data_IF_471784295213
#
_entry.id   IF_471784295213
#
_cell.length_a   1.000
_cell.length_b   1.000
_cell.length_c   1.000
_cell.angle_alpha   90.00
_cell.angle_beta   90.00
_cell.angle_gamma   90.00
#
_symmetry.space_group_name_H-M   'P 1'
#
loop_
_entity.id
_entity.type
_entity.pdbx_description
1 polymer ?
#
# COMPACT_ATOMS: atom_id res chain seq x y z
N UNK A 1 14.46 37.27 3.20
CA UNK A 1 15.86 37.37 2.36
C UNK A 1 16.18 35.69 2.89
N UNK A 2 16.83 35.49 4.34
CA UNK A 2 16.97 34.07 4.37
C UNK A 2 16.23 32.90 4.12
N UNK A 3 15.05 33.31 4.56
CA UNK A 3 13.81 32.32 4.79
C UNK A 3 13.49 31.88 3.30
N UNK A 4 13.99 33.21 2.54
CA UNK A 4 13.31 32.69 0.94
C UNK A 4 14.34 31.76 0.22
N UNK A 5 16.06 32.24 0.45
CA UNK A 5 16.96 31.13 0.56
C UNK A 5 16.82 30.01 0.67
N UNK A 6 16.64 29.67 2.13
CA UNK A 6 16.38 28.26 2.70
C UNK A 6 14.90 27.57 2.23
N UNK A 7 13.71 28.31 1.81
CA UNK A 7 12.33 28.08 0.99
C UNK A 7 13.18 27.09 -1.06
N UNK A 8 14.05 27.51 -1.51
CA UNK A 8 15.01 27.55 -2.68
C UNK A 8 15.20 26.30 -2.35
N UNK A 9 15.96 26.11 -1.10
CA UNK A 9 17.15 24.89 -1.34
C UNK A 9 16.44 23.92 -0.89
N UNK A 10 14.96 24.27 -0.16
CA UNK A 10 14.07 23.05 0.12
C UNK A 10 13.24 22.93 -0.66
N UNK A 11 12.73 23.57 -1.72
CA UNK A 11 12.65 23.11 -3.32
C UNK A 11 13.51 22.52 -4.14
N UNK A 12 14.81 22.80 -4.39
CA UNK A 12 15.67 21.95 -4.78
C UNK A 12 15.99 20.64 -4.36
N UNK A 13 16.38 20.32 -2.78
CA UNK A 13 16.41 19.21 -2.28
C UNK A 13 15.07 18.24 -2.88
N UNK A 14 14.09 18.73 -2.33
CA UNK A 14 12.60 18.33 -2.66
C UNK A 14 12.00 17.67 -4.19
N UNK A 15 12.31 18.13 -5.00
CA UNK A 15 12.69 18.18 -6.53
C UNK A 15 13.74 16.80 -7.09
N UNK A 16 15.11 16.82 -6.54
CA UNK A 16 15.79 16.30 -6.37
C UNK A 16 15.30 15.02 -5.98
N UNK A 17 14.52 14.35 -4.78
CA UNK A 17 14.29 13.62 -3.99
C UNK A 17 12.70 12.65 -4.84
N UNK A 18 12.21 13.52 -5.53
CA UNK A 18 10.79 13.34 -5.99
C UNK A 18 11.36 12.76 -7.91
N UNK A 19 12.59 12.91 -8.08
CA UNK A 19 13.40 12.68 -9.15
C UNK A 19 13.53 10.91 -9.25
N UNK A 20 14.00 10.80 -8.10
CA UNK A 20 14.18 9.14 -7.40
C UNK A 20 12.64 8.53 -7.59
N UNK A 21 12.03 8.66 -7.99
CA UNK A 21 10.27 8.31 -8.13
C UNK A 21 10.02 8.31 -10.03
N UNK A 22 10.42 9.37 -10.30
CA UNK A 22 10.24 9.83 -11.84
C UNK A 22 10.98 8.63 -12.79
N UNK A 23 10.98 7.79 -13.43
CA UNK A 23 11.10 7.08 -14.47
C UNK A 23 10.51 7.36 -15.82
N UNK A 24 11.07 7.37 -16.78
CA UNK A 24 10.60 7.41 -18.08
C UNK A 24 11.22 6.45 -18.71
N UNK A 25 11.10 5.55 -19.56
CA UNK A 25 11.49 4.39 -20.64
C UNK A 25 12.95 4.28 -19.76
N UNK A 26 13.19 3.21 -18.22
CA UNK A 26 13.97 3.01 -17.68
C UNK A 26 15.01 4.24 -17.16
N UNK A 27 15.03 5.43 -17.44
CA UNK A 27 16.26 6.51 -17.06
C UNK A 27 14.66 7.18 -16.09
N UNK A 28 15.66 7.47 -15.23
CA UNK A 28 15.65 8.60 -13.98
C UNK A 28 15.28 10.02 -15.22
N UNK A 29 13.91 10.87 -14.61
CA UNK A 29 13.52 12.21 -15.19
C UNK A 29 13.86 13.70 -13.91
N UNK A 30 14.94 14.47 -14.39
CA UNK A 30 14.69 15.10 -13.52
C UNK A 30 13.87 15.78 -13.99
N UNK A 31 13.12 17.14 -12.92
CA UNK A 31 11.94 18.13 -12.97
C UNK A 31 13.00 19.63 -13.25
N UNK A 32 11.92 20.06 -14.21
CA UNK A 32 12.74 21.35 -14.66
C UNK A 32 12.53 22.43 -13.23
N UNK A 33 13.85 23.05 -13.19
CA UNK A 33 13.69 23.80 -11.77
C UNK A 33 12.72 24.90 -12.05
N UNK A 34 11.74 25.28 -13.02
CA UNK A 34 10.33 26.17 -13.21
C UNK A 34 9.07 25.30 -12.77
N UNK A 35 9.51 24.10 -12.39
CA UNK A 35 8.21 23.35 -12.25
C UNK A 35 7.21 23.85 -11.22
N UNK A 36 5.71 24.17 -11.53
CA UNK A 36 5.28 24.94 -10.47
C UNK A 36 4.05 23.71 -10.06
N UNK A 37 4.00 23.16 -9.28
CA UNK A 37 2.52 21.92 -8.82
C UNK A 37 1.45 22.53 -9.44
N UNK A 38 0.56 22.19 -10.17
CA UNK A 38 -0.90 22.54 -10.18
C UNK A 38 -1.82 23.06 -9.39
N UNK A 39 -2.19 24.21 -9.06
CA UNK A 39 -3.10 24.47 -8.11
C UNK A 39 -4.53 23.80 -7.92
N UNK A 40 -3.97 23.36 -6.61
CA UNK A 40 -5.03 22.55 -5.43
C UNK A 40 -6.50 22.52 -6.07
N UNK A 41 -7.00 21.59 -6.50
CA UNK A 41 -8.36 21.21 -6.97
C UNK A 41 -9.16 20.97 -5.08
N UNK A 42 -9.50 22.04 -4.22
CA UNK A 42 -10.43 21.18 -3.19
C UNK A 42 -11.75 20.71 -3.47
N UNK A 43 -12.24 20.82 -4.68
CA UNK A 43 -13.55 20.58 -5.13
C UNK A 43 -14.31 19.15 -4.88
N UNK A 44 -12.95 18.39 -4.64
CA UNK A 44 -13.66 16.65 -4.50
C UNK A 44 -14.37 16.91 -2.75
N UNK A 45 -15.44 16.89 -3.07
CA UNK A 45 -16.11 17.02 -1.53
C UNK A 45 -16.00 15.45 -1.35
N UNK A 46 -15.60 15.12 -0.16
CA UNK A 46 -15.29 13.88 0.81
C UNK A 46 -17.07 13.79 1.46
N UNK A 47 -17.47 12.53 1.40
CA UNK A 47 -18.29 11.82 1.27
C UNK A 47 -18.89 11.10 2.42
N UNK A 48 -19.80 10.45 2.91
CA UNK A 48 -19.86 9.27 3.49
C UNK A 48 -19.86 8.30 2.33
N UNK A 49 -20.26 8.25 1.30
CA UNK A 49 -20.97 7.66 0.26
C UNK A 49 -19.45 7.27 0.18
N UNK A 50 -18.45 8.39 -0.27
CA UNK A 50 -17.43 7.77 -0.94
C UNK A 50 -16.47 6.90 0.31
N UNK A 51 -16.46 7.22 1.83
CA UNK A 51 -16.20 6.31 3.09
C UNK A 51 -16.35 5.13 2.74
N UNK A 52 -18.09 4.55 2.42
CA UNK A 52 -18.34 3.31 2.37
C UNK A 52 -17.75 2.80 1.59
N UNK A 53 -17.77 3.42 0.05
CA UNK A 53 -17.32 2.90 -1.14
C UNK A 53 -15.70 2.15 -0.88
N UNK A 54 -14.79 3.23 0.07
CA UNK A 54 -13.29 3.08 0.38
C UNK A 54 -13.17 1.37 1.22
N UNK A 55 -14.00 1.34 2.34
CA UNK A 55 -14.08 0.34 2.98
C UNK A 55 -14.71 -0.86 2.64
N UNK A 56 -15.82 -0.93 1.17
CA UNK A 56 -16.23 -1.97 0.96
C UNK A 56 -15.39 -2.41 0.06
N UNK A 57 -14.26 -1.76 -0.68
CA UNK A 57 -13.38 -2.23 -1.77
C UNK A 57 -11.95 -2.31 -0.87
N UNK A 58 -11.84 -1.97 -0.11
CA UNK A 58 -10.56 -2.63 0.51
C UNK A 58 -10.54 -3.60 1.46
N UNK A 59 -12.27 -4.49 2.04
CA UNK A 59 -12.68 -5.74 2.38
C UNK A 59 -11.97 -6.72 1.44
N UNK A 60 -12.57 -6.30 -0.13
CA UNK A 60 -12.40 -7.05 -0.98
C UNK A 60 -11.19 -7.36 -1.42
N UNK A 61 -10.21 -5.90 -2.00
CA UNK A 61 -9.37 -5.84 -2.80
C UNK A 61 -7.50 -5.56 -1.82
N UNK A 62 -8.10 -5.23 -0.50
CA UNK A 62 -6.61 -4.84 -0.08
C UNK A 62 -5.60 -5.73 0.11
N UNK A 63 -4.63 -5.46 -0.24
CA UNK A 63 -3.66 -6.09 -0.84
C UNK A 63 -3.36 -7.26 0.52
N UNK A 64 -2.90 -6.93 1.96
CA UNK A 64 -2.40 -7.34 3.07
C UNK A 64 -3.66 -8.50 3.36
N UNK A 65 -5.45 -7.93 3.21
CA UNK A 65 -6.26 -9.38 3.07
C UNK A 65 -6.18 -10.38 2.24
N UNK A 66 -5.65 -9.88 1.17
CA UNK A 66 -5.11 -11.03 0.06
C UNK A 66 -4.44 -11.68 0.05
N UNK A 67 -2.84 -11.29 0.50
CA UNK A 67 -2.27 -12.02 1.08
C UNK A 67 -2.30 -13.17 2.63
N UNK A 68 -3.19 -12.58 3.38
CA UNK A 68 -3.87 -13.93 4.67
C UNK A 68 -4.59 -14.99 3.61
N UNK A 69 -5.27 -14.57 2.79
CA UNK A 69 -6.55 -15.32 2.12
C UNK A 69 -5.77 -16.49 1.74
N UNK A 70 -4.60 -15.87 1.14
CA UNK A 70 -3.58 -16.76 -0.15
C UNK A 70 -2.74 -17.66 1.14
N UNK A 71 -2.58 -17.42 2.14
CA UNK A 71 -1.85 -18.01 2.90
C UNK A 71 -2.85 -19.17 3.88
N UNK A 72 -4.11 -18.93 3.89
CA UNK A 72 -5.22 -19.87 4.52
C UNK A 72 -5.56 -20.86 3.24
N UNK A 73 -5.62 -20.69 1.54
CA UNK A 73 -5.67 -21.55 0.84
C UNK A 73 -4.46 -22.58 0.88
N UNK A 74 -3.46 -21.45 1.46
CA UNK A 74 -1.98 -22.66 1.32
C UNK A 74 -2.05 -23.82 2.75
N UNK A 75 -2.37 -23.16 3.84
CA UNK A 75 -2.69 -24.09 4.74
C UNK A 75 -3.71 -25.15 4.89
N UNK A 76 -5.00 -24.57 4.33
CA UNK A 76 -5.69 -25.74 3.90
C UNK A 76 -5.06 -26.98 2.60
N UNK A 77 -4.50 -26.27 1.98
CA UNK A 77 -3.53 -27.65 1.05
C UNK A 77 -2.97 -28.32 2.02
N UNK A 78 -2.00 -27.41 2.99
CA UNK A 78 -1.01 -28.02 3.44
C UNK A 78 -1.50 -29.29 4.87
N UNK A 79 -3.14 -28.95 5.05
CA UNK A 79 -4.04 -29.67 5.95
C UNK A 79 -4.12 -31.15 5.38
N UNK A 80 -4.68 -30.92 4.04
CA UNK A 80 -5.05 -32.43 3.35
C UNK A 80 -3.72 -33.11 3.24
N UNK A 81 -2.92 -32.32 2.65
CA UNK A 81 -1.61 -33.20 2.73
C UNK A 81 -1.32 -33.84 3.76
N UNK A 82 -1.30 -33.07 5.52
CA UNK A 82 -1.09 -33.75 6.41
C UNK A 82 -1.86 -34.79 6.40
N UNK A 83 -3.08 -35.00 6.41
CA UNK A 83 -4.05 -35.67 6.56
C UNK A 83 -4.07 -37.20 5.23
N UNK A 84 -3.61 -36.63 4.01
CA UNK A 84 -3.27 -38.15 3.37
C UNK A 84 -1.93 -38.92 3.78
N UNK A 85 -1.29 -38.19 4.65
CA UNK A 85 0.20 -38.63 5.29
C UNK A 85 -0.25 -39.81 6.98
N UNK A 86 -1.48 -39.53 6.85
CA UNK A 86 -2.19 -40.56 7.58
C UNK A 86 -2.19 -41.82 7.39
N UNK A 87 -2.60 -42.33 5.59
CA UNK A 87 -2.80 -43.34 5.44
C UNK A 87 -1.80 -44.12 5.09
N UNK A 88 -2.13 -45.39 4.40
CA UNK A 88 -1.30 -46.03 3.91
C UNK A 88 -0.41 -45.48 2.47
N UNK A 89 0.90 -45.83 1.90
CA UNK A 89 1.33 -45.41 1.09
C UNK A 89 1.54 -46.90 0.07
N UNK A 90 1.67 -46.91 -1.02
CA UNK A 90 0.97 -47.87 -2.06
C UNK A 90 2.14 -47.88 -2.80
N UNK A 91 3.25 -48.35 -3.28
CA UNK A 91 4.19 -47.94 -4.02
C UNK A 91 4.14 -49.49 -5.45
N UNK A 92 4.50 -49.00 -6.63
CA UNK A 92 4.28 -49.77 -7.61
C UNK A 92 5.23 -49.55 -8.05
N UNK A 93 6.80 -50.36 -7.77
CA UNK A 93 7.84 -50.35 -8.88
C UNK A 93 8.00 -51.34 -10.09
N UNK A 94 7.90 -50.50 -11.39
CA UNK A 94 8.58 -51.36 -12.18
C UNK A 94 9.79 -50.84 -13.07
N UNK A 95 10.65 -52.34 -13.55
CA UNK A 95 12.01 -51.66 -13.67
C UNK A 95 12.34 -52.50 -14.76
N UNK A 96 12.14 -52.11 -15.87
CA UNK A 96 12.82 -52.64 -17.03
C UNK A 96 14.43 -52.66 -17.38
N UNK A 97 14.76 -53.45 -17.42
CA UNK A 97 16.11 -54.33 -17.69
C UNK A 97 16.64 -54.44 -19.02
N UNK A 98 17.09 -53.50 -19.42
CA UNK A 98 17.35 -53.33 -20.88
C UNK A 98 19.16 -53.40 -20.95
N UNK A 99 19.57 -54.63 -21.06
CA UNK A 99 21.08 -54.60 -21.87
C UNK A 99 21.25 -53.78 -23.16
N UNK A 100 22.21 -52.10 -22.69
CA UNK A 100 22.66 -51.46 -23.71
C UNK A 100 23.11 -51.84 -24.69
N UNK A 101 22.77 -52.38 -25.99
CA UNK A 101 23.29 -52.79 -26.76
C UNK A 101 22.96 -51.72 -27.86
N UNK A 102 24.05 -50.74 -28.61
CA UNK A 102 23.91 -49.76 -29.64
C UNK A 102 23.51 -49.90 -30.48
N UNK A 103 23.77 -51.31 -30.91
CA UNK A 103 23.56 -51.57 -33.09
C UNK A 103 22.21 -52.45 -32.80
N UNK A 104 21.61 -52.59 -31.80
CA UNK A 104 20.25 -53.79 -31.96
C UNK A 104 19.65 -53.15 -31.02
N UNK A 105 18.62 -52.14 -31.10
CA UNK A 105 17.62 -51.63 -30.38
C UNK A 105 16.32 -52.09 -31.25
N UNK A 106 15.85 -53.71 -31.30
CA UNK A 106 14.76 -54.03 -32.33
C UNK A 106 14.22 -53.87 -30.56
N UNK A 107 12.80 -53.52 -30.43
CA UNK A 107 11.82 -53.23 -29.55
C UNK A 107 10.69 -54.35 -30.01
N UNK A 108 11.62 -55.63 -29.84
CA UNK A 108 11.02 -56.85 -29.92
C UNK A 108 10.16 -56.84 -28.43
N UNK A 109 8.61 -57.47 -28.57
CA UNK A 109 7.83 -57.78 -27.21
C UNK A 109 8.47 -58.83 -26.27
N UNK A 110 9.34 -59.82 -27.01
CA UNK A 110 10.89 -60.17 -25.53
C UNK A 110 11.24 -59.48 -25.09
N UNK A 111 11.54 -58.02 -25.08
CA UNK A 111 12.40 -57.44 -24.17
C UNK A 111 11.22 -57.22 -22.98
N UNK A 112 9.78 -56.68 -23.12
CA UNK A 112 9.34 -56.66 -21.77
C UNK A 112 8.69 -57.72 -21.51
N UNK A 113 8.58 -59.16 -21.77
CA UNK A 113 8.02 -60.06 -21.41
C UNK A 113 9.45 -61.15 -20.72
N UNK A 114 10.50 -60.71 -20.47
CA UNK A 114 11.41 -61.86 -19.42
C UNK A 114 12.21 -60.94 -18.81
N UNK A 115 12.69 -59.70 -19.27
CA UNK A 115 13.66 -58.63 -18.68
C UNK A 115 12.71 -57.55 -17.76
N UNK A 116 12.65 -57.72 -16.53
CA UNK A 116 11.19 -57.02 -15.68
C UNK A 116 10.93 -57.39 -14.37
N UNK A 117 11.15 -56.18 -13.44
CA UNK A 117 11.15 -56.51 -12.54
C UNK A 117 9.70 -55.79 -11.82
N UNK A 118 9.02 -56.31 -11.01
CA UNK A 118 7.45 -56.09 -10.26
C UNK A 118 8.12 -55.55 -8.67
N UNK A 119 7.78 -54.65 -8.17
CA UNK A 119 7.89 -54.86 -6.54
C UNK A 119 6.71 -53.63 -6.00
N UNK A 120 6.11 -54.43 -4.78
CA UNK A 120 5.25 -53.92 -4.53
C UNK A 120 5.34 -53.64 -3.09
N UNK A 121 5.53 -52.33 -2.62
CA UNK A 121 5.59 -51.81 -1.40
C UNK A 121 4.77 -50.91 -0.91
N UNK A 122 4.49 -51.52 0.38
CA UNK A 122 3.00 -50.82 1.23
C UNK A 122 4.17 -50.73 2.47
N UNK A 123 3.83 -49.29 2.60
CA UNK A 123 4.48 -48.81 4.13
C UNK A 123 2.94 -47.72 5.16
N UNK A 124 3.31 -48.32 5.91
CA UNK A 124 2.21 -47.63 7.00
C UNK A 124 2.71 -47.58 8.45
N UNK A 125 2.74 -45.92 8.95
CA UNK A 125 3.18 -45.53 10.11
C UNK A 125 2.33 -46.21 11.45
N UNK A 126 2.59 -47.19 11.89
CA UNK A 126 2.29 -47.40 13.20
C UNK A 126 1.81 -46.85 14.22
N UNK A 127 2.98 -46.38 14.53
CA UNK A 127 2.71 -44.70 15.41
C UNK A 127 2.45 -43.56 15.18
N UNK A 128 1.35 -43.02 14.84
CA UNK A 128 0.70 -41.76 13.89
C UNK A 128 0.57 -40.31 14.80
N UNK A 129 1.79 -40.68 15.77
CA UNK A 129 2.04 -39.75 16.92
C UNK A 129 2.17 -38.13 16.04
N UNK A 130 3.58 -38.57 15.07
CA UNK A 130 4.47 -37.61 14.30
C UNK A 130 2.81 -36.76 13.55
N UNK A 131 2.42 -37.61 12.69
CA UNK A 131 1.08 -36.73 11.87
C UNK A 131 0.18 -36.82 12.18
N UNK A 132 -0.14 -37.16 13.17
CA UNK A 132 -1.42 -36.49 13.93
C UNK A 132 -0.86 -35.29 14.63
N UNK A 133 0.15 -34.99 15.29
CA UNK A 133 1.02 -33.93 15.73
C UNK A 133 0.94 -32.64 14.65
N UNK A 134 1.09 -33.02 13.42
CA UNK A 134 1.50 -32.19 12.18
C UNK A 134 0.06 -31.61 12.13
N UNK A 135 -0.81 -32.61 11.46
CA UNK A 135 -2.33 -32.49 11.46
C UNK A 135 -3.09 -30.99 12.22
N UNK A 136 -2.90 -31.37 13.58
CA UNK A 136 -2.89 -30.23 14.79
C UNK A 136 -2.30 -28.93 14.77
N UNK A 137 -1.02 -28.97 14.72
CA UNK A 137 -0.60 -28.03 14.41
C UNK A 137 -0.69 -27.08 13.28
N UNK A 138 -1.13 -28.22 12.14
CA UNK A 138 -1.72 -27.21 10.75
C UNK A 138 -3.12 -26.52 11.09
N UNK A 139 -4.10 -27.27 11.52
CA UNK A 139 -5.07 -26.60 12.29
C UNK A 139 -4.85 -25.23 12.91
N UNK A 140 -4.12 -25.51 14.16
CA UNK A 140 -3.99 -24.25 15.00
C UNK A 140 -3.51 -23.21 14.04
N UNK A 141 -2.09 -23.53 12.93
CA UNK A 141 -2.05 -22.14 11.90
C UNK A 141 -3.33 -21.47 11.64
N UNK A 142 -4.00 -22.72 11.10
CA UNK A 142 -5.47 -22.27 9.97
C UNK A 142 -6.30 -21.48 11.35
N UNK A 143 -6.47 -21.69 11.99
CA UNK A 143 -7.32 -20.97 13.33
C UNK A 143 -6.75 -19.52 13.52
N UNK A 144 -5.61 -19.65 13.94
CA UNK A 144 -4.49 -18.54 14.13
C UNK A 144 -4.80 -17.25 13.10
N UNK A 145 -4.57 -18.14 11.49
CA UNK A 145 -4.86 -16.62 10.25
C UNK A 145 -6.33 -16.17 9.91
N UNK A 146 -6.87 -17.45 10.14
CA UNK A 146 -8.16 -16.55 10.57
C UNK A 146 -8.46 -15.50 11.53
N UNK A 147 -7.93 -15.79 12.90
CA UNK A 147 -7.93 -14.53 13.56
C UNK A 147 -7.39 -13.14 13.42
N UNK A 148 -6.02 -13.70 12.71
CA UNK A 148 -5.29 -12.40 12.07
C UNK A 148 -6.51 -11.09 11.08
N UNK A 149 -6.83 -12.25 10.08
CA UNK A 149 -7.27 -12.19 9.13
C UNK A 149 -8.44 -11.01 9.41
N UNK A 150 -9.56 -11.33 10.53
CA UNK A 150 -10.38 -10.57 11.11
C UNK A 150 -10.01 -9.26 12.26
N UNK A 151 -8.65 -9.40 12.30
CA UNK A 151 -7.93 -8.37 13.23
C UNK A 151 -7.43 -7.35 12.49
N UNK A 152 -6.85 -7.57 11.28
CA UNK A 152 -6.47 -6.95 10.16
C UNK A 152 -7.23 -6.57 9.52
N UNK A 153 -8.35 -6.90 9.25
CA UNK A 153 -9.60 -6.15 8.52
C UNK A 153 -10.18 -5.11 9.60
N UNK A 154 -10.20 -5.46 10.61
CA UNK A 154 -10.87 -4.04 11.91
C UNK A 154 -9.84 -3.05 11.55
N UNK A 155 -8.28 -3.65 11.67
CA UNK A 155 -7.10 -2.00 11.49
C UNK A 155 -7.59 -1.41 10.37
N UNK A 156 -7.63 -1.86 9.18
CA UNK A 156 -7.63 -1.89 8.11
C UNK A 156 -8.86 -0.21 7.51
N UNK A 157 -9.81 -1.41 8.59
CA UNK A 157 -10.73 -0.40 8.61
C UNK A 157 -10.89 1.27 9.29
N UNK A 158 -10.13 0.80 10.58
CA UNK A 158 -9.98 1.88 11.65
C UNK A 158 -8.93 2.89 10.57
N UNK A 159 -8.16 2.56 10.15
CA UNK A 159 -7.16 3.54 9.53
C UNK A 159 -7.85 4.09 8.73
N UNK A 160 -8.56 3.09 7.42
CA UNK A 160 -9.46 4.24 6.50
C UNK A 160 -9.97 5.43 6.97
N UNK A 161 -10.70 4.97 7.97
CA UNK A 161 -11.59 5.83 9.16
C UNK A 161 -10.73 6.88 9.28
N UNK A 162 -9.83 6.87 10.32
CA UNK A 162 -9.15 7.61 10.72
C UNK A 162 -8.41 8.64 9.80
N UNK A 163 -7.40 8.31 8.66
CA UNK A 163 -7.81 9.33 7.53
C UNK A 163 -8.76 10.02 6.97
N UNK A 164 -9.86 9.66 6.94
CA UNK A 164 -10.59 10.01 6.03
C UNK A 164 -11.25 11.45 7.37
N UNK A 165 -11.20 11.08 8.30
CA UNK A 165 -11.36 11.85 9.46
C UNK A 165 -10.43 13.22 9.17
N UNK A 166 -9.18 12.75 9.08
CA UNK A 166 -8.06 13.97 8.73
C UNK A 166 -8.23 14.84 8.10
N UNK A 167 -8.77 14.15 7.03
CA UNK A 167 -8.49 14.30 5.47
C UNK A 167 -10.22 15.79 5.41
N UNK A 168 -11.01 15.35 5.99
CA UNK A 168 -12.15 16.15 6.14
C UNK A 168 -11.55 17.14 7.40
N UNK A 169 -11.43 17.26 8.23
CA UNK A 169 -10.51 18.13 9.00
C UNK A 169 -9.61 19.54 8.59
N UNK A 170 -8.69 18.53 7.35
CA UNK A 170 -7.71 18.98 7.02
C UNK A 170 -8.51 20.19 5.93
N UNK A 171 -9.42 19.72 5.01
CA UNK A 171 -10.51 20.52 4.18
C UNK A 171 -10.91 21.61 5.10
N UNK A 172 -11.85 21.54 6.19
CA UNK A 172 -12.06 22.71 6.63
C UNK A 172 -11.16 23.58 7.34
N UNK A 173 -10.04 23.30 7.65
CA UNK A 173 -9.08 24.13 7.66
C UNK A 173 -8.94 24.98 6.75
N UNK A 174 -8.92 24.78 5.75
CA UNK A 174 -7.95 25.31 4.79
C UNK A 174 -9.28 26.10 3.78
N UNK A 175 -10.48 25.67 4.26
CA UNK A 175 -11.42 26.82 4.02
C UNK A 175 -11.65 27.99 5.17
N UNK A 176 -11.97 27.47 6.36
CA UNK A 176 -11.20 28.86 7.61
C UNK A 176 -9.81 29.23 7.09
N UNK A 177 -9.20 28.77 7.31
CA UNK A 177 -7.56 29.71 6.54
C UNK A 177 -7.59 30.59 5.51
N UNK A 178 -8.94 30.36 4.44
CA UNK A 178 -8.67 31.32 3.19
C UNK A 178 -9.18 32.76 4.03
N UNK A 179 -10.37 31.98 4.78
CA UNK A 179 -11.08 33.15 5.23
C UNK A 179 -10.12 34.08 6.19
N UNK A 180 -9.30 33.92 6.80
CA UNK A 180 -8.49 34.44 7.32
C UNK A 180 -7.61 34.94 6.63
N UNK A 181 -6.60 34.69 5.79
CA UNK A 181 -5.80 35.15 5.06
C UNK A 181 -6.60 36.57 4.43
N UNK A 182 -7.76 36.17 4.03
CA UNK A 182 -8.85 37.40 3.53
C UNK A 182 -9.34 38.65 4.11
N UNK A 183 -9.49 38.01 5.40
CA UNK A 183 -9.17 39.16 6.44
C UNK A 183 -8.21 40.09 6.37
N UNK A 184 -6.95 39.39 6.72
CA UNK A 184 -5.96 39.74 6.75
C UNK A 184 -5.50 40.65 5.86
N UNK A 185 -5.84 40.32 4.65
CA UNK A 185 -5.55 41.02 3.64
C UNK A 185 -6.85 42.54 3.13
N UNK A 186 -7.61 42.40 3.83
CA UNK A 186 -8.55 43.32 4.04
C UNK A 186 -7.96 44.38 5.16
N UNK A 187 -7.25 43.98 6.26
CA UNK A 187 -6.87 44.79 7.39
C UNK A 187 -5.65 45.69 6.87
N UNK A 188 -4.41 44.72 6.32
CA UNK A 188 -3.37 45.11 5.53
C UNK A 188 -3.67 46.38 4.61
N UNK A 189 -4.64 46.26 3.57
CA UNK A 189 -4.79 47.44 2.38
C UNK A 189 -5.97 48.26 3.24
N UNK A 190 -6.80 48.50 4.79
CA UNK A 190 -7.07 49.36 5.51
C UNK A 190 -6.06 50.43 6.38
N UNK A 191 -5.26 49.54 6.83
CA UNK A 191 -3.72 50.28 7.16
C UNK A 191 -2.99 50.89 6.44
N UNK A 192 -2.83 50.38 5.08
CA UNK A 192 -2.57 51.65 4.20
C UNK A 192 -2.97 52.61 3.80
N UNK A 193 -4.17 52.59 3.65
CA UNK A 193 -5.01 53.38 3.35
C UNK A 193 -4.82 54.29 4.80
N UNK A 194 -4.66 53.69 5.80
CA UNK A 194 -4.61 54.95 7.33
C UNK A 194 -3.42 55.72 6.92
N UNK A 195 -2.35 55.02 6.65
CA UNK A 195 -1.01 55.77 6.37
C UNK A 195 -1.01 56.78 5.32
N UNK A 196 -1.73 56.22 3.99
CA UNK A 196 -1.73 57.67 3.13
C UNK A 196 -2.49 59.03 3.46
N UNK A 197 -3.28 58.61 4.44
CA UNK A 197 -3.95 59.70 5.18
C UNK A 197 -2.84 60.31 6.28
N UNK A 198 -2.01 59.61 6.76
CA UNK A 198 -0.86 60.30 8.03
C UNK A 198 -1.14 60.19 9.38
N UNK A 199 -2.47 58.79 8.83
CA UNK A 199 -3.12 58.10 10.57
C UNK A 199 -2.37 57.02 10.68
N UNK A 200 -1.26 56.96 10.17
CA UNK A 200 -0.61 55.13 10.39
C UNK A 200 0.48 55.31 10.48
N UNK A 201 2.05 54.41 10.45
CA UNK A 201 3.35 54.00 10.12
C UNK A 201 3.82 53.18 9.95
N UNK A 202 5.04 52.87 9.13
CA UNK A 202 5.37 51.96 8.15
C UNK A 202 5.37 51.05 9.19
N UNK A 203 6.15 51.16 10.26
CA UNK A 203 6.04 49.91 11.40
C UNK A 203 4.89 49.02 11.25
N UNK A 204 3.37 49.34 11.34
CA UNK A 204 2.30 49.27 11.16
C UNK A 204 2.19 48.05 10.00
N UNK A 205 2.08 48.86 8.89
CA UNK A 205 2.07 48.19 7.69
C UNK A 205 3.30 47.24 7.43
N UNK A 206 4.74 47.13 7.80
CA UNK A 206 5.43 46.31 7.90
C UNK A 206 4.78 44.75 8.63
N UNK A 207 4.14 45.37 10.15
CA UNK A 207 3.84 44.07 10.74
C UNK A 207 2.64 43.73 10.21
N UNK A 208 1.68 43.62 10.01
CA UNK A 208 0.37 43.51 8.87
C UNK A 208 0.96 42.75 8.14
N UNK A 209 1.82 43.06 7.00
CA UNK A 209 2.80 42.69 5.94
C UNK A 209 3.13 40.95 6.58
N UNK A 210 3.93 41.19 7.33
CA UNK A 210 4.55 40.36 7.80
C UNK A 210 3.51 38.99 8.34
N UNK A 211 2.52 39.52 9.44
CA UNK A 211 1.28 38.79 9.33
C UNK A 211 0.59 37.74 8.26
N UNK A 212 0.31 38.71 7.12
CA UNK A 212 -0.26 38.26 6.28
C UNK A 212 0.72 37.33 5.02
N UNK A 213 1.77 37.06 5.32
CA UNK A 213 3.06 36.49 4.07
C UNK A 213 2.74 34.99 5.46
N UNK A 214 2.75 35.01 6.80
CA UNK A 214 2.65 34.15 7.34
C UNK A 214 1.81 33.07 7.67
N UNK A 215 0.21 33.86 7.73
CA UNK A 215 -0.81 33.56 7.29
C UNK A 215 -0.79 32.50 5.96
N UNK A 216 -0.38 33.16 4.87
CA UNK A 216 -0.16 32.48 3.67
C UNK A 216 0.22 31.50 3.31
N UNK A 217 2.17 31.27 4.10
CA UNK A 217 2.89 30.49 4.11
C UNK A 217 1.46 28.85 4.73
N UNK A 218 1.28 29.24 5.94
CA UNK A 218 0.26 28.36 6.88
C UNK A 218 -0.82 27.96 5.76
N UNK A 219 -1.30 28.72 4.96
CA UNK A 219 -2.70 28.48 4.18
C UNK A 219 -1.82 27.42 2.92
N UNK A 220 -0.55 27.73 2.25
CA UNK A 220 0.10 26.13 1.45
C UNK A 220 0.46 24.95 2.00
N UNK A 221 0.84 25.25 3.01
CA UNK A 221 1.49 23.67 4.43
C UNK A 221 -0.21 23.19 4.54
N UNK A 222 -1.03 23.74 4.66
CA UNK A 222 -2.49 22.91 4.89
C UNK A 222 -2.98 22.50 3.55
N UNK A 223 -2.70 22.76 2.53
CA UNK A 223 -3.20 22.45 0.94
C UNK A 223 -2.28 21.25 0.67
N UNK A 224 -0.95 21.38 1.15
CA UNK A 224 -0.10 20.14 0.69
C UNK A 224 -0.34 19.32 1.88
N UNK A 225 -0.27 19.16 2.84
CA UNK A 225 -0.73 18.26 3.79
C UNK A 225 -2.25 17.70 3.63
N UNK A 226 -3.30 18.36 2.89
CA UNK A 226 -4.76 18.12 2.55
C UNK A 226 -4.35 16.82 1.53
N UNK A 227 -3.25 17.37 0.45
CA UNK A 227 -2.93 16.13 -0.94
C UNK A 227 -2.25 15.13 -0.48
N UNK A 228 -1.35 15.02 0.42
CA UNK A 228 -0.96 14.19 0.94
C UNK A 228 -1.76 13.16 1.74
N UNK A 229 -2.84 13.79 2.56
CA UNK A 229 -3.56 13.11 3.22
C UNK A 229 -4.50 12.62 2.31
N UNK A 230 -5.49 12.91 0.93
CA UNK A 230 -5.95 12.06 -0.23
C UNK A 230 -5.57 11.05 -0.25
N UNK A 231 -3.63 11.03 -0.67
CA UNK A 231 -3.10 9.89 -1.41
C UNK A 231 -3.21 8.54 0.28
N UNK A 232 -2.88 9.47 0.90
CA UNK A 232 -2.66 8.52 2.16
C UNK A 232 -4.11 7.76 2.55
N UNK A 233 -5.11 8.26 2.39
CA UNK A 233 -6.69 7.44 2.06
C UNK A 233 -6.78 6.25 0.94
N UNK A 234 -6.44 6.95 0.02
CA UNK A 234 -6.08 5.84 -0.98
C UNK A 234 -4.92 4.88 -0.80
N UNK A 235 -4.23 5.13 -0.40
CA UNK A 235 -3.44 4.29 -0.43
C UNK A 235 -3.95 3.24 1.18
N UNK A 236 -4.24 3.69 2.33
CA UNK A 236 -5.28 2.57 2.89
C UNK A 236 -5.79 1.86 3.10
N UNK A 237 -7.24 2.41 2.01
CA UNK A 237 -7.74 1.57 1.06
C UNK A 237 -7.30 0.91 0.38
N UNK A 238 -6.03 0.37 -0.07
CA UNK A 238 -5.45 -0.61 -0.66
C UNK A 238 -5.89 0.05 -2.76
N UNK A 239 -6.53 1.29 -2.80
CA UNK A 239 -6.16 1.84 -4.58
C UNK A 239 -5.09 1.83 -5.08
N UNK A 240 -4.94 1.35 -6.49
CA UNK A 240 -4.08 1.40 -7.02
C UNK A 240 -3.98 2.95 -7.97
N UNK A 241 -3.01 3.62 -7.95
CA UNK A 241 -2.73 4.79 -8.70
C UNK A 241 -2.52 4.88 -9.87
N UNK A 242 -2.45 3.67 -10.70
CA UNK A 242 -1.69 3.57 -12.10
C UNK A 242 -3.05 2.64 -12.69
N UNK A 243 -4.14 2.78 -12.39
CA UNK A 243 -5.30 1.76 -13.40
C UNK A 243 -6.08 3.30 -13.59
#
# INVERSE_FOLDING_TARGET
>A
TIQLRQAEIDFKNSTLVLSNYLWLEDQPVELPENAIPQSLDITETLTDARLKQLLEFAQENHPELQKIRFKITQLEIERRFQQDRLKPRINLNYNLLAGYNPSKFEASGEYFSNNYKIGFDVSFPVLLRKERGKVSQTRFKLDQNRLDQTQTAREISTEIKATYNETLLLQQNITRQQDIVKNQEALRNAEYQRFTNGESSVFLINARESKLIDLQIKLVSLQSKYEKSKVMLRWAAGERFWE
#
